data_IF_036410569786
#
_entry.id   IF_036410569786
#
_cell.length_a   1.000
_cell.length_b   1.000
_cell.length_c   1.000
_cell.angle_alpha   90.00
_cell.angle_beta   90.00
_cell.angle_gamma   90.00
#
_symmetry.space_group_name_H-M   'P 1'
#
loop_
_entity.id
_entity.type
_entity.pdbx_description
1 polymer ?
#
# COMPACT_ATOMS: atom_id res chain seq x y z
N UNK A 1 -16.20 -25.71 22.16
CA UNK A 1 -14.86 -26.39 22.04
C UNK A 1 -14.39 -25.03 21.84
N UNK A 2 -13.32 -24.86 22.89
CA UNK A 2 -12.70 -23.57 23.35
C UNK A 2 -11.38 -23.83 22.79
N UNK A 3 -10.65 -23.34 21.47
CA UNK A 3 -9.42 -23.54 21.17
C UNK A 3 -8.33 -22.73 22.35
N UNK A 4 -7.58 -23.08 22.56
CA UNK A 4 -6.38 -22.84 23.15
C UNK A 4 -5.68 -22.13 22.99
N UNK A 5 -4.16 -20.54 23.28
CA UNK A 5 -3.96 -20.27 22.70
C UNK A 5 -2.61 -21.11 21.83
N UNK A 6 -2.79 -20.76 20.33
CA UNK A 6 -1.95 -21.62 19.32
C UNK A 6 -0.41 -21.09 19.95
N UNK A 7 0.37 -21.94 20.24
CA UNK A 7 1.77 -21.26 20.88
C UNK A 7 2.72 -21.90 19.93
N UNK A 8 2.77 -20.80 18.95
CA UNK A 8 3.95 -21.08 17.60
C UNK A 8 5.44 -21.12 18.05
N UNK A 9 5.49 -22.58 18.67
CA UNK A 9 7.18 -22.56 18.35
C UNK A 9 7.74 -22.75 17.53
N UNK A 10 8.41 -21.52 17.00
CA UNK A 10 9.45 -21.59 15.79
C UNK A 10 11.16 -22.40 16.63
N UNK A 11 10.77 -23.39 15.79
CA UNK A 11 12.09 -23.99 16.15
C UNK A 11 13.16 -23.60 15.39
N UNK A 12 14.58 -23.24 15.50
CA UNK A 12 16.15 -22.90 15.00
C UNK A 12 16.26 -24.30 13.90
N UNK A 13 15.60 -23.66 12.50
CA UNK A 13 16.21 -23.90 11.34
C UNK A 13 17.96 -24.49 11.34
N UNK A 14 18.69 -25.44 11.58
CA UNK A 14 19.62 -25.86 11.37
C UNK A 14 20.23 -25.64 9.70
N UNK A 15 21.56 -24.46 10.27
CA UNK A 15 22.29 -24.98 8.36
C UNK A 15 22.33 -24.59 7.23
N UNK A 16 22.74 -23.45 6.87
CA UNK A 16 22.82 -23.34 5.00
C UNK A 16 23.54 -21.84 5.17
N UNK A 17 24.81 -22.42 4.74
CA UNK A 17 26.27 -21.47 4.61
C UNK A 17 25.64 -20.12 3.87
N UNK A 18 26.57 -19.31 4.74
CA UNK A 18 26.97 -17.93 3.90
C UNK A 18 26.56 -17.05 3.13
N UNK A 19 25.62 -15.89 3.33
CA UNK A 19 25.46 -14.99 2.22
C UNK A 19 24.51 -13.70 3.58
N UNK A 20 25.38 -12.52 4.23
CA UNK A 20 24.59 -11.45 4.68
C UNK A 20 25.29 -9.78 4.68
N UNK A 21 24.76 -9.08 4.55
CA UNK A 21 25.07 -7.81 4.39
C UNK A 21 25.01 -7.29 5.64
N UNK A 22 26.86 -6.88 5.83
CA UNK A 22 26.95 -6.74 7.47
C UNK A 22 26.57 -5.44 7.25
N UNK A 23 25.98 -5.01 8.24
CA UNK A 23 25.04 -3.75 8.44
C UNK A 23 25.60 -3.23 9.95
N UNK A 24 26.58 -2.83 10.38
CA UNK A 24 26.63 -2.16 11.77
C UNK A 24 27.00 -3.20 12.65
N UNK A 25 25.56 -2.83 13.36
CA UNK A 25 25.34 -4.12 14.55
C UNK A 25 24.68 -5.45 14.58
N UNK A 26 23.94 -5.31 13.58
CA UNK A 26 23.28 -6.65 13.13
C UNK A 26 23.46 -7.30 12.00
N UNK A 27 23.44 -8.64 11.57
CA UNK A 27 23.21 -9.04 10.46
C UNK A 27 22.05 -8.91 10.23
N UNK A 28 21.80 -8.36 9.22
CA UNK A 28 20.70 -8.01 7.98
C UNK A 28 20.54 -8.75 6.91
N UNK A 29 19.73 -9.47 6.26
CA UNK A 29 19.97 -9.65 5.11
C UNK A 29 20.41 -11.19 4.90
N UNK A 30 20.52 -12.06 6.26
CA UNK A 30 21.00 -13.64 5.69
C UNK A 30 20.35 -14.45 4.71
N UNK A 31 18.33 -13.99 4.98
CA UNK A 31 17.78 -14.70 4.35
C UNK A 31 17.04 -13.96 3.14
N UNK A 32 17.39 -13.29 1.80
CA UNK A 32 16.21 -12.76 1.13
C UNK A 32 15.74 -13.78 0.52
N UNK A 33 14.22 -13.59 0.93
CA UNK A 33 13.41 -14.60 0.40
C UNK A 33 12.46 -14.24 -0.34
N UNK A 34 13.07 -14.43 -1.99
CA UNK A 34 12.53 -13.74 -2.97
C UNK A 34 11.14 -14.97 -3.42
N UNK A 35 10.69 -15.90 -2.49
CA UNK A 35 9.71 -16.87 -2.52
C UNK A 35 8.38 -16.13 -2.33
N UNK A 36 8.67 -15.01 -1.33
CA UNK A 36 7.68 -14.16 -1.19
C UNK A 36 6.79 -13.47 -2.14
N UNK A 37 7.86 -12.72 -2.79
CA UNK A 37 7.33 -11.82 -3.71
C UNK A 37 6.89 -12.51 -5.13
N UNK A 38 6.95 -13.94 -5.20
CA UNK A 38 6.38 -14.54 -5.74
C UNK A 38 4.82 -14.98 -6.03
N UNK A 39 4.78 -15.07 -4.13
CA UNK A 39 3.61 -15.60 -3.74
C UNK A 39 2.44 -14.91 -3.61
N UNK A 40 1.27 -15.39 -4.07
CA UNK A 40 -0.32 -14.91 -4.30
C UNK A 40 -0.26 -13.54 -3.66
N UNK A 41 -0.04 -13.31 -2.08
CA UNK A 41 0.05 -12.14 -1.16
C UNK A 41 0.89 -11.14 -1.50
N UNK A 42 2.42 -11.88 -1.53
CA UNK A 42 3.32 -10.57 -2.28
C UNK A 42 2.80 -9.80 -3.35
N UNK A 43 2.35 -10.45 -4.65
CA UNK A 43 2.32 -10.10 -5.20
C UNK A 43 0.65 -8.66 -5.29
N UNK A 44 -0.32 -9.49 -4.48
CA UNK A 44 -1.42 -8.13 -3.97
C UNK A 44 -0.47 -6.70 -3.90
N UNK A 45 0.27 -7.20 -2.38
CA UNK A 45 1.24 -6.17 -1.87
C UNK A 45 1.91 -5.17 -3.14
N UNK A 46 2.92 -6.24 -3.66
CA UNK A 46 3.33 -5.65 -4.68
C UNK A 46 2.27 -4.36 -5.88
N UNK A 47 1.34 -4.89 -5.96
CA UNK A 47 0.27 -3.89 -6.65
C UNK A 47 -0.16 -3.20 -6.07
N UNK A 48 -0.41 -2.89 -4.98
CA UNK A 48 -0.71 -1.89 -4.28
C UNK A 48 0.30 -0.80 -3.99
N UNK A 49 1.39 -1.86 -3.60
CA UNK A 49 3.24 -0.03 -3.93
C UNK A 49 3.10 -0.17 -4.93
N UNK A 50 2.82 -0.71 -6.58
CA UNK A 50 3.03 -0.07 -7.55
C UNK A 50 1.89 0.79 -7.62
N UNK A 51 0.63 0.88 -7.51
CA UNK A 51 -0.59 1.66 -8.21
C UNK A 51 -0.23 2.84 -6.84
N UNK A 52 -0.19 2.53 -6.25
CA UNK A 52 -0.30 3.98 -4.67
C UNK A 52 0.93 4.51 -5.06
N UNK A 53 2.46 3.64 -5.63
CA UNK A 53 3.45 4.75 -6.18
C UNK A 53 3.13 5.34 -7.44
N UNK A 54 2.77 5.16 -8.66
CA UNK A 54 1.93 5.88 -9.35
C UNK A 54 0.96 7.14 -9.26
N UNK A 55 0.45 6.81 -8.51
CA UNK A 55 -1.19 8.12 -7.97
C UNK A 55 0.01 8.83 -7.22
N UNK A 56 1.21 8.38 -6.17
CA UNK A 56 1.83 9.61 -5.61
C UNK A 56 3.25 10.18 -6.66
N UNK A 57 3.73 9.73 -7.36
CA UNK A 57 4.18 10.07 -8.57
C UNK A 57 3.30 11.72 -9.24
N UNK A 58 2.43 10.90 -10.05
CA UNK A 58 1.51 11.34 -11.24
C UNK A 58 1.30 12.92 -10.08
N UNK A 59 0.92 12.49 -8.52
CA UNK A 59 0.58 13.72 -7.93
C UNK A 59 1.17 14.64 -7.73
N UNK A 60 3.02 14.23 -6.98
CA UNK A 60 3.72 15.37 -7.14
C UNK A 60 4.04 16.08 -8.31
N UNK A 61 3.89 15.17 -9.57
CA UNK A 61 4.68 16.00 -11.01
C UNK A 61 3.82 17.00 -11.24
N UNK A 62 2.52 16.19 -11.55
CA UNK A 62 1.15 16.87 -12.18
C UNK A 62 0.60 18.02 -10.98
N UNK A 63 0.29 17.69 -9.96
CA UNK A 63 -0.37 18.11 -9.26
C UNK A 63 0.00 18.82 -8.12
N UNK A 64 1.15 19.64 -7.73
CA UNK A 64 1.97 20.41 -7.28
C UNK A 64 2.00 21.77 -7.34
N UNK A 65 1.61 22.02 -8.93
CA UNK A 65 1.58 23.08 -9.12
C UNK A 65 -0.04 23.73 -9.42
N UNK A 66 -0.89 22.68 -9.42
CA UNK A 66 -2.06 23.07 -8.80
C UNK A 66 -2.72 22.98 -7.45
N UNK A 67 -1.67 22.52 -6.50
CA UNK A 67 -2.54 22.17 -4.98
C UNK A 67 -3.23 23.51 -4.22
N UNK A 68 -2.85 24.47 -4.48
CA UNK A 68 -3.16 25.97 -4.23
C UNK A 68 -4.78 25.92 -4.81
N UNK A 69 -4.69 25.44 -5.77
CA UNK A 69 -6.69 25.63 -6.64
C UNK A 69 -7.09 24.39 -6.38
N UNK A 70 -6.60 23.03 -5.93
CA UNK A 70 -7.41 21.74 -5.59
C UNK A 70 -7.80 22.14 -3.50
N UNK A 71 -6.78 22.46 -2.85
CA UNK A 71 -6.54 22.89 -1.90
C UNK A 71 -7.05 21.31 -0.53
N UNK A 72 -7.66 21.74 0.30
CA UNK A 72 -7.83 20.37 1.04
C UNK A 72 -7.59 19.18 0.27
N UNK A 73 -8.04 18.95 -0.78
CA UNK A 73 -8.90 17.67 -1.63
C UNK A 73 -7.10 16.83 -1.99
N UNK A 74 -6.49 17.73 -2.43
CA UNK A 74 -5.05 17.65 -3.22
C UNK A 74 -4.21 16.68 -1.73
N UNK A 75 -4.52 17.66 -1.02
CA UNK A 75 -3.65 17.33 0.19
C UNK A 75 -4.09 15.94 1.17
N UNK A 76 -5.08 15.72 1.02
CA UNK A 76 -5.44 14.82 1.84
C UNK A 76 -5.53 13.56 1.30
N UNK A 77 -5.78 13.32 -0.28
CA UNK A 77 -5.44 12.37 -0.94
C UNK A 77 -3.34 12.06 -1.19
N UNK A 78 -2.94 13.51 -1.44
CA UNK A 78 -1.18 13.11 -1.18
C UNK A 78 -0.65 12.61 -0.02
N UNK A 79 -1.43 13.40 1.34
CA UNK A 79 -1.19 12.17 2.40
C UNK A 79 -1.84 10.67 2.74
N UNK A 80 -2.46 10.45 2.24
CA UNK A 80 -3.29 9.13 2.32
C UNK A 80 -2.54 8.60 1.38
N UNK A 81 -2.41 8.69 -0.13
CA UNK A 81 -1.14 7.54 -0.53
C UNK A 81 0.61 7.78 -0.53
N UNK A 82 0.73 8.83 0.50
CA UNK A 82 2.50 8.43 1.10
C UNK A 82 1.99 7.74 2.30
N UNK A 83 1.05 7.53 3.21
CA UNK A 83 1.00 7.13 4.39
C UNK A 83 0.65 5.81 4.13
N UNK A 84 -0.35 5.30 2.80
CA UNK A 84 -0.51 3.46 2.43
C UNK A 84 0.91 2.95 1.94
N UNK A 85 1.61 4.14 1.06
CA UNK A 85 2.84 3.78 0.23
C UNK A 85 4.49 3.36 1.75
N UNK A 86 4.39 4.34 2.42
CA UNK A 86 5.76 3.90 3.55
C UNK A 86 4.93 3.02 4.17
N UNK A 87 3.94 2.45 4.81
CA UNK A 87 3.06 1.36 5.80
C UNK A 87 3.75 0.42 4.50
N UNK A 88 3.15 0.01 2.87
CA UNK A 88 3.09 -0.53 2.42
C UNK A 88 4.48 -1.19 2.34
N UNK A 89 5.19 -0.29 1.90
CA UNK A 89 7.23 -0.54 1.46
C UNK A 89 7.54 -1.01 3.21
N UNK A 90 7.37 -0.67 3.64
CA UNK A 90 7.66 -1.11 4.89
C UNK A 90 7.71 -2.41 5.46
N UNK A 91 6.79 -3.06 4.85
CA UNK A 91 5.65 -4.26 5.53
C UNK A 91 6.07 -5.04 4.37
N UNK A 92 6.80 -4.93 3.13
CA UNK A 92 7.22 -5.84 2.28
C UNK A 92 8.67 -5.41 2.77
N UNK A 93 9.07 -4.74 3.05
CA UNK A 93 10.95 -4.43 3.45
C UNK A 93 10.95 -5.90 4.89
N UNK A 94 9.80 -5.39 5.73
CA UNK A 94 10.04 -6.55 6.70
C UNK A 94 10.00 -7.98 6.16
N UNK A 95 9.05 -8.12 5.25
CA UNK A 95 8.99 -9.75 4.65
C UNK A 95 9.92 -10.13 4.15
N UNK A 96 10.79 -9.40 3.21
CA UNK A 96 11.97 -9.69 2.37
C UNK A 96 12.85 -10.01 3.42
N UNK A 97 13.15 -9.10 4.36
CA UNK A 97 14.09 -9.37 5.01
C UNK A 97 14.14 -10.21 7.05
N UNK A 98 13.15 -10.92 6.62
CA UNK A 98 12.82 -11.89 7.93
C UNK A 98 11.58 -12.52 7.54
N UNK A 99 11.71 -14.10 7.62
CA UNK A 99 10.91 -15.10 7.48
C UNK A 99 10.06 -15.41 8.50
N UNK A 100 10.73 -15.51 9.70
CA UNK A 100 10.14 -15.40 11.28
C UNK A 100 8.99 -14.00 11.13
N UNK A 101 9.55 -12.90 10.53
CA UNK A 101 8.46 -11.74 10.97
C UNK A 101 7.26 -12.13 9.56
N UNK A 102 7.49 -12.68 8.90
CA UNK A 102 6.49 -13.04 7.65
C UNK A 102 5.09 -13.30 8.52
N UNK A 103 5.02 -14.50 9.54
CA UNK A 103 4.22 -15.39 9.72
C UNK A 103 3.56 -14.97 11.16
N UNK A 104 4.40 -13.86 11.68
CA UNK A 104 3.58 -13.23 12.61
C UNK A 104 2.92 -12.08 11.73
N UNK A 105 3.31 -11.24 11.62
CA UNK A 105 2.83 -10.04 10.92
C UNK A 105 1.51 -10.72 10.24
N UNK A 106 1.31 -11.78 9.03
CA UNK A 106 0.79 -11.99 8.34
C UNK A 106 -0.85 -12.79 9.22
N UNK A 107 -0.18 -12.81 10.91
CA UNK A 107 -0.84 -13.21 11.79
C UNK A 107 -1.53 -12.30 12.36
N UNK A 108 -1.47 -11.45 12.05
CA UNK A 108 -1.03 -9.76 12.95
C UNK A 108 -2.71 -9.45 12.67
N UNK A 109 -3.95 -8.49 13.59
CA UNK A 109 -4.93 -7.84 13.41
C UNK A 109 -4.47 -6.56 12.96
N UNK A 110 -2.97 -6.00 13.05
CA UNK A 110 -2.55 -4.71 12.39
C UNK A 110 -3.01 -4.82 10.82
N UNK A 111 -2.65 -5.94 9.37
CA UNK A 111 -2.69 -6.17 8.44
C UNK A 111 -4.15 -5.80 7.87
N UNK A 112 -5.12 -6.52 8.38
CA UNK A 112 -6.42 -6.72 8.47
C UNK A 112 -7.03 -4.91 8.90
N UNK A 113 -6.79 -4.60 9.29
CA UNK A 113 -7.00 -2.92 10.15
C UNK A 113 -6.35 -2.26 8.89
N UNK A 114 -5.12 -1.96 8.44
CA UNK A 114 -4.45 -0.94 7.94
C UNK A 114 -5.12 -1.32 6.49
N UNK A 115 -5.32 -2.37 5.74
CA UNK A 115 -5.40 -2.88 4.27
C UNK A 115 -6.99 -1.92 4.14
N UNK A 116 -7.89 -2.32 5.84
CA UNK A 116 -9.65 -1.99 5.33
C UNK A 116 -9.53 -0.33 5.81
N UNK A 117 -8.69 0.21 7.01
CA UNK A 117 -8.63 1.73 6.74
C UNK A 117 -8.03 2.22 5.59
N UNK A 118 -7.06 2.02 4.97
CA UNK A 118 -6.11 2.32 2.99
C UNK A 118 -7.70 2.35 2.67
N UNK A 119 -8.29 1.23 2.32
CA UNK A 119 -9.70 1.27 1.30
C UNK A 119 -10.13 2.30 1.70
N UNK A 120 -10.57 2.53 2.68
CA UNK A 120 -11.78 3.43 3.24
C UNK A 120 -11.00 5.35 2.94
N UNK A 121 -9.84 5.46 3.40
CA UNK A 121 -8.85 6.57 3.09
C UNK A 121 -8.67 6.86 1.56
N UNK A 122 -8.53 5.32 0.82
CA UNK A 122 -8.89 6.06 -0.96
C UNK A 122 -9.75 6.06 -1.53
N UNK A 123 -10.59 5.51 -0.66
CA UNK A 123 -12.17 5.91 -1.47
C UNK A 123 -12.94 7.08 -1.22
N UNK A 124 -12.78 7.26 -0.21
CA UNK A 124 -13.19 8.57 0.42
C UNK A 124 -12.31 9.98 0.00
N UNK A 125 -10.72 10.19 -0.33
CA UNK A 125 -9.90 10.59 -0.85
C UNK A 125 -10.11 10.87 -2.37
N UNK A 126 -10.11 9.60 -3.30
CA UNK A 126 -10.49 9.46 -4.47
C UNK A 126 -11.75 10.41 -4.80
N UNK A 127 -13.14 10.26 -4.15
CA UNK A 127 -13.94 11.15 -4.18
C UNK A 127 -13.97 12.02 -3.87
N UNK A 128 -13.36 12.83 -3.12
CA UNK A 128 -13.50 14.09 -2.89
C UNK A 128 -12.39 14.88 -3.63
N UNK A 129 -11.49 14.30 -4.38
CA UNK A 129 -10.85 14.81 -5.54
C UNK A 129 -11.58 14.64 -6.48
N UNK A 130 -12.12 13.93 -6.97
CA UNK A 130 -13.11 13.97 -8.42
C UNK A 130 -13.85 14.60 -8.35
N UNK A 131 -14.34 15.25 -7.17
CA UNK A 131 -15.43 16.53 -7.03
C UNK A 131 -14.54 17.45 -7.47
N UNK A 132 -13.30 17.81 -6.50
CA UNK A 132 -12.26 18.94 -6.88
C UNK A 132 -11.89 19.25 -8.31
N UNK A 133 -11.47 18.56 -8.79
CA UNK A 133 -10.99 18.18 -10.78
C UNK A 133 -12.18 18.68 -11.29
N UNK A 134 -13.47 18.02 -11.05
CA UNK A 134 -14.64 18.59 -11.90
C UNK A 134 -14.70 20.02 -11.68
N UNK A 135 -15.18 20.13 -10.44
CA UNK A 135 -15.47 22.06 -10.12
C UNK A 135 -13.95 22.80 -10.09
N UNK A 136 -12.68 22.54 -9.97
CA UNK A 136 -12.05 23.52 -10.73
C UNK A 136 -11.23 23.71 -11.59
N UNK A 137 -11.17 22.00 -11.85
CA UNK A 137 -9.69 21.83 -12.85
C UNK A 137 -10.80 21.78 -14.32
N UNK A 138 -12.02 21.62 -14.80
CA UNK A 138 -12.78 21.21 -15.51
C UNK A 138 -12.71 22.92 -16.32
N UNK A 139 -13.11 23.85 -15.77
CA UNK A 139 -13.60 25.02 -16.36
C UNK A 139 -12.50 25.79 -16.78
N UNK A 140 -11.08 25.61 -15.86
CA UNK A 140 -9.77 25.55 -16.83
C UNK A 140 -9.49 25.02 -17.77
N UNK A 141 -9.59 24.06 -17.59
CA UNK A 141 -9.28 22.70 -19.22
C UNK A 141 -10.31 23.45 -20.53
N UNK A 142 -11.66 23.71 -20.22
CA UNK A 142 -12.29 24.34 -21.55
C UNK A 142 -11.94 25.74 -21.70
N UNK A 143 -11.01 26.43 -21.29
CA UNK A 143 -10.73 27.82 -21.30
C UNK A 143 -9.06 27.43 -21.76
N UNK A 144 -8.52 26.06 -21.84
CA UNK A 144 -6.96 26.52 -21.97
C UNK A 144 -6.79 25.49 -22.70
N UNK A 145 -6.82 25.00 -23.83
CA UNK A 145 -6.43 24.28 -24.96
C UNK A 145 -4.70 23.66 -24.71
N UNK A 146 -4.47 22.36 -24.26
CA UNK A 146 -3.35 21.85 -23.98
C UNK A 146 -2.99 21.55 -22.12
N UNK A 147 -3.91 21.95 -21.48
CA UNK A 147 -3.78 21.61 -20.05
C UNK A 147 -4.03 19.88 -19.52
N UNK A 148 -2.47 19.52 -19.51
CA UNK A 148 -2.29 18.00 -19.04
C UNK A 148 -2.30 17.85 -17.78
N UNK A 149 -2.62 18.84 -16.60
CA UNK A 149 -3.36 18.82 -15.39
C UNK A 149 -4.43 17.65 -14.87
N UNK A 150 -5.23 18.08 -16.10
CA UNK A 150 -7.06 17.93 -15.70
C UNK A 150 -6.88 15.99 -15.98
N UNK A 151 -6.39 15.67 -17.35
CA UNK A 151 -6.32 14.19 -17.47
C UNK A 151 -5.72 13.66 -16.46
N UNK A 152 -4.55 14.10 -15.77
CA UNK A 152 -3.57 13.15 -14.45
C UNK A 152 -4.11 13.29 -13.25
N UNK A 153 -4.86 14.39 -12.87
CA UNK A 153 -5.57 14.47 -11.88
C UNK A 153 -6.79 13.45 -11.82
N UNK A 154 -7.47 13.31 -13.15
CA UNK A 154 -8.53 12.46 -13.59
C UNK A 154 -8.28 11.17 -13.39
N UNK A 155 -7.12 10.80 -13.91
CA UNK A 155 -6.16 9.40 -13.68
C UNK A 155 -5.96 9.27 -12.07
N UNK A 156 -5.47 10.03 -11.79
CA UNK A 156 -5.07 9.69 -10.32
C UNK A 156 -6.46 9.36 -9.06
N UNK A 157 -7.49 10.05 -9.68
CA UNK A 157 -8.61 9.61 -8.42
C UNK A 157 -9.39 8.24 -9.28
N UNK A 158 -9.20 7.91 -10.42
CA UNK A 158 -9.44 6.60 -10.80
C UNK A 158 -8.42 5.69 -10.41
N UNK A 159 -6.88 5.47 -10.26
CA UNK A 159 -6.25 4.79 -9.83
C UNK A 159 -6.51 4.65 -8.41
N UNK A 160 -6.82 5.82 -7.84
CA UNK A 160 -7.47 5.77 -6.31
C UNK A 160 -8.73 4.93 -5.77
N UNK A 161 -9.15 5.08 -6.76
CA UNK A 161 -10.43 3.80 -6.74
C UNK A 161 -9.88 2.23 -6.86
N UNK A 162 -9.36 2.26 -7.68
CA UNK A 162 -8.74 1.13 -7.58
C UNK A 162 -7.61 0.50 -6.87
N UNK A 163 -7.12 0.94 -6.56
CA UNK A 163 -6.05 0.74 -5.33
C UNK A 163 -7.05 0.62 -3.97
N UNK A 164 -7.94 1.42 -3.65
CA UNK A 164 -8.99 2.00 -2.40
C UNK A 164 -9.36 0.03 -2.51
N UNK A 165 -10.13 -0.28 -3.95
CA UNK A 165 -10.44 -1.85 -3.86
C UNK A 165 -9.42 -2.96 -3.62
N UNK A 166 -8.03 -2.53 -4.72
CA UNK A 166 -7.29 -3.60 -3.84
C UNK A 166 -6.79 -3.68 -2.41
N UNK A 167 -6.78 -2.76 -1.86
CA UNK A 167 -6.37 -2.82 -0.54
C UNK A 167 -7.80 -3.40 0.12
N UNK A 168 -9.00 -3.43 0.27
CA UNK A 168 -10.51 -3.85 0.66
C UNK A 168 -10.03 -5.27 0.30
N UNK A 169 -9.74 -5.74 -1.31
CA UNK A 169 -9.75 -7.72 -1.29
C UNK A 169 -8.30 -7.40 -0.23
N UNK A 170 -7.47 -7.20 -0.47
CA UNK A 170 -6.28 -7.75 0.74
C UNK A 170 -6.89 -7.62 2.58
N UNK A 171 -7.62 -7.03 2.72
CA UNK A 171 -8.12 -7.27 3.81
C UNK A 171 -9.20 -8.16 4.18
N UNK A 172 -10.15 -8.24 3.48
CA UNK A 172 -10.48 -9.59 3.23
C UNK A 172 -10.01 -11.04 3.06
N UNK A 173 -9.12 -11.04 2.20
CA UNK A 173 -8.20 -12.28 2.03
C UNK A 173 -7.64 -12.50 4.08
N UNK A 174 -6.77 -11.43 4.27
CA UNK A 174 -6.40 -11.69 5.60
C UNK A 174 -7.33 -11.89 6.70
N UNK A 175 -8.49 -10.99 6.43
CA UNK A 175 -9.44 -11.56 7.55
C UNK A 175 -9.54 -12.98 7.62
N UNK A 176 -9.55 -13.49 6.15
CA UNK A 176 -10.01 -15.34 5.93
C UNK A 176 -9.14 -16.17 6.46
N UNK A 177 -8.04 -15.54 6.17
CA UNK A 177 -6.80 -15.51 6.97
C UNK A 177 -6.95 -16.14 8.39
N UNK A 178 -7.16 -15.13 9.07
CA UNK A 178 -7.14 -14.94 10.31
C UNK A 178 -7.99 -15.77 11.00
N UNK A 179 -9.62 -15.66 10.60
CA UNK A 179 -10.32 -16.82 11.55
C UNK A 179 -10.33 -18.10 10.52
N UNK A 180 -9.19 -18.81 10.29
CA UNK A 180 -8.99 -19.85 10.05
C UNK A 180 -9.81 -20.73 9.48
N UNK A 181 -10.55 -19.61 8.08
CA UNK A 181 -11.32 -21.03 7.25
C UNK A 181 -10.11 -20.90 6.05
N UNK A 182 -9.41 -21.98 5.97
CA UNK A 182 -8.52 -22.35 4.66
C UNK A 182 -9.50 -21.67 3.34
#
# INVERSE_FOLDING_TARGET
MTRGPTIVRVAPSAGHSGGGIKCCCCRCCECINFGYLTSQHGIIKLAEAMLGGLCQSLLVKYGMSEASVMGSAFHGFLTTASACLLTTSLLIACYVLSSNSQQLIRQSIFEFVFNAVACFLYLSASSYMGVAVNIYLYPRYSLINMYAAYPAMTAVYYIGVIVGIVHGVDAYISYKYHKGIR
#
